data_IF_767795484781
#
_entry.id   IF_767795484781
#
_cell.length_a   1.000
_cell.length_b   1.000
_cell.length_c   1.000
_cell.angle_alpha   90.00
_cell.angle_beta   90.00
_cell.angle_gamma   90.00
#
_symmetry.space_group_name_H-M   'P 1'
#
loop_
_entity.id
_entity.type
_entity.pdbx_description
1 polymer ?
#
# COMPACT_ATOMS: atom_id res chain seq x y z
N UNK A 1 -12.32 -7.17 -9.27
CA UNK A 1 -11.11 -6.44 -9.10
C UNK A 1 -10.85 -5.57 -8.28
N UNK A 2 -10.35 -5.57 -7.31
CA UNK A 2 -10.09 -4.56 -5.73
C UNK A 2 -8.80 -3.78 -6.06
N UNK A 3 -9.25 -2.51 -6.81
CA UNK A 3 -8.64 -1.74 -7.43
C UNK A 3 -7.77 -1.13 -5.98
N UNK A 4 -6.28 -0.79 -6.51
CA UNK A 4 -4.96 -0.32 -5.34
C UNK A 4 -5.44 0.42 -5.20
N UNK A 5 -6.14 1.53 -5.32
CA UNK A 5 -6.99 2.89 -4.60
C UNK A 5 -7.00 2.57 -3.75
N UNK A 6 -8.61 1.69 -4.11
CA UNK A 6 -9.42 1.65 -2.97
C UNK A 6 -8.49 0.79 -1.63
N UNK A 7 -8.02 0.33 -1.94
CA UNK A 7 -6.90 -0.49 -0.94
C UNK A 7 -5.75 0.33 -0.11
N UNK A 8 -5.55 1.32 -1.15
CA UNK A 8 -4.98 2.33 -0.48
C UNK A 8 -5.47 3.53 0.44
N UNK A 9 -6.71 4.08 -0.06
CA UNK A 9 -7.76 4.45 0.21
C UNK A 9 -7.73 3.97 1.80
N UNK A 10 -8.07 2.77 2.34
CA UNK A 10 -8.47 2.23 3.38
C UNK A 10 -7.07 1.92 4.56
N UNK A 11 -5.87 1.51 3.55
CA UNK A 11 -4.61 1.36 4.41
C UNK A 11 -4.58 2.66 4.94
N UNK A 12 -4.55 3.86 4.17
CA UNK A 12 -4.59 5.43 4.54
C UNK A 12 -5.96 5.36 5.81
N UNK A 13 -6.64 5.48 6.05
CA UNK A 13 -7.78 5.39 6.66
C UNK A 13 -7.42 4.50 8.10
N UNK A 14 -6.88 3.67 8.22
CA UNK A 14 -6.63 2.58 9.24
C UNK A 14 -5.53 3.31 9.81
N UNK A 15 -4.80 4.53 9.27
CA UNK A 15 -3.19 4.81 9.93
C UNK A 15 -1.94 4.26 9.03
N UNK A 16 -2.10 3.55 7.96
CA UNK A 16 -0.95 3.25 7.30
C UNK A 16 -0.20 4.11 6.86
N UNK A 17 0.78 4.20 6.23
CA UNK A 17 1.43 5.35 5.72
C UNK A 17 2.21 5.07 4.13
N UNK A 18 2.02 5.31 2.74
CA UNK A 18 2.62 5.52 1.81
C UNK A 18 4.10 5.35 2.26
N UNK A 19 5.09 4.40 1.59
CA UNK A 19 6.34 4.74 1.98
C UNK A 19 6.84 4.77 0.55
N UNK A 20 8.22 5.85 0.82
CA UNK A 20 8.68 6.76 -0.15
C UNK A 20 9.37 6.15 -1.65
N UNK A 21 9.89 4.40 -1.07
CA UNK A 21 10.37 3.94 -2.16
C UNK A 21 9.00 2.66 -2.76
N UNK A 22 8.64 3.11 -3.90
CA UNK A 22 8.20 2.16 -4.61
C UNK A 22 9.09 1.49 -5.43
N UNK A 23 9.31 0.17 -5.11
CA UNK A 23 10.05 -0.61 -6.30
C UNK A 23 8.95 -1.09 -7.38
N UNK A 24 7.83 -1.29 -7.43
CA UNK A 24 6.96 -1.74 -7.95
C UNK A 24 7.30 -1.00 -9.61
N UNK A 25 7.25 -1.61 -10.77
CA UNK A 25 7.71 -1.17 -11.73
C UNK A 25 6.72 -0.69 -12.42
N UNK A 26 5.47 -1.85 -12.52
CA UNK A 26 4.05 -1.85 -13.00
C UNK A 26 2.89 -1.41 -12.24
N UNK A 27 3.24 -1.04 -11.21
CA UNK A 27 1.82 -0.69 -9.78
C UNK A 27 1.00 -2.46 -9.37
N UNK A 28 1.96 -3.17 -9.87
CA UNK A 28 1.57 -4.59 -9.65
C UNK A 28 1.32 -4.89 -7.66
N UNK A 29 1.91 -4.20 -6.96
CA UNK A 29 1.89 -3.46 -5.80
C UNK A 29 2.44 -2.39 -5.16
N UNK A 30 1.84 -2.04 -4.09
CA UNK A 30 2.65 -0.78 -3.48
C UNK A 30 2.54 -0.75 -2.08
N UNK A 31 4.28 0.02 -1.53
CA UNK A 31 4.52 -0.56 0.12
C UNK A 31 4.41 0.47 0.83
N UNK A 32 3.16 0.15 2.08
CA UNK A 32 3.02 0.89 3.16
C UNK A 32 3.53 0.40 4.30
N UNK A 33 3.64 2.03 5.65
CA UNK A 33 3.87 1.23 6.59
C UNK A 33 2.43 1.25 7.55
N UNK A 34 2.50 -0.32 8.78
CA UNK A 34 1.47 0.29 8.94
C UNK A 34 1.54 1.62 10.59
N UNK A 35 0.83 1.89 11.29
CA UNK A 35 0.77 2.61 12.57
C UNK A 35 1.94 2.33 13.27
N UNK A 36 2.42 1.13 13.32
CA UNK A 36 3.72 0.49 14.40
C UNK A 36 4.90 0.50 13.62
N UNK A 37 4.71 0.77 12.15
CA UNK A 37 6.17 1.19 11.48
C UNK A 37 6.65 -0.32 10.69
N UNK A 38 5.72 -1.03 10.23
CA UNK A 38 6.41 -2.62 9.78
C UNK A 38 5.61 -2.36 8.37
N UNK A 39 6.49 -2.48 7.78
CA UNK A 39 6.38 -2.61 6.12
C UNK A 39 5.35 -3.40 5.44
N UNK A 40 4.54 -3.63 4.64
CA UNK A 40 3.69 -4.31 4.14
C UNK A 40 3.03 -3.92 2.39
N UNK A 41 3.23 -5.20 1.94
CA UNK A 41 2.35 -4.54 0.69
C UNK A 41 1.18 -4.81 -0.08
N UNK A 42 0.29 -4.26 -0.37
CA UNK A 42 -0.70 -4.53 -1.41
C UNK A 42 -0.43 -5.13 -3.04
N UNK A 43 -1.18 -6.37 -2.90
CA UNK A 43 -0.75 -6.48 -4.28
C UNK A 43 -2.29 -6.49 -4.78
N UNK A 44 -1.93 -6.42 -6.26
CA UNK A 44 -3.10 -6.67 -7.32
C UNK A 44 -3.43 -7.98 -7.80
N UNK A 45 -4.72 -8.68 -7.63
CA UNK A 45 -5.30 -9.95 -8.14
C UNK A 45 -5.91 -9.87 -9.63
#
# INVERSE_FOLDING_TARGET
MADLDEAEARAIEIGATKHEHQPSEDDEFRVFLDPAGHPFCLCRT
#
